data_IF_429092128993
#
_entry.id   IF_429092128993
#
_cell.length_a   1.000
_cell.length_b   1.000
_cell.length_c   1.000
_cell.angle_alpha   90.00
_cell.angle_beta   90.00
_cell.angle_gamma   90.00
#
_symmetry.space_group_name_H-M   'P 1'
#
loop_
_entity.id
_entity.type
_entity.pdbx_description
1 polymer ?
#
# COMPACT_ATOMS: atom_id res chain seq x y z
N UNK A 1 22.88 -32.40 63.73
CA UNK A 1 22.75 -32.80 62.20
C UNK A 1 22.08 -32.62 61.74
N UNK A 2 21.46 -31.61 60.67
CA UNK A 2 22.69 -30.18 60.30
C UNK A 2 21.36 -29.50 59.76
N UNK A 3 20.72 -28.21 60.02
CA UNK A 3 20.10 -27.68 58.96
C UNK A 3 21.17 -26.71 58.28
N UNK A 4 20.86 -27.51 56.67
CA UNK A 4 21.68 -26.70 55.51
C UNK A 4 21.26 -25.09 55.20
N UNK A 5 22.01 -24.34 55.03
CA UNK A 5 21.42 -23.23 54.77
C UNK A 5 20.69 -23.07 53.30
N UNK A 6 19.62 -22.22 53.67
CA UNK A 6 19.10 -22.19 52.08
C UNK A 6 20.13 -21.00 51.09
N UNK A 7 19.99 -21.82 49.95
CA UNK A 7 20.42 -20.73 48.77
C UNK A 7 19.60 -19.54 48.68
N UNK A 8 20.69 -18.32 48.98
CA UNK A 8 20.58 -17.16 48.54
C UNK A 8 20.33 -17.19 47.19
N UNK A 9 19.21 -16.86 46.56
CA UNK A 9 18.37 -16.22 45.47
C UNK A 9 18.59 -14.93 45.61
N UNK A 10 19.53 -14.56 44.63
CA UNK A 10 19.86 -12.60 44.74
C UNK A 10 19.35 -12.49 43.25
N UNK A 11 18.00 -12.43 43.28
CA UNK A 11 17.70 -11.88 41.37
C UNK A 11 18.02 -10.80 41.31
N UNK A 12 19.33 -10.33 40.53
CA UNK A 12 19.16 -8.77 39.98
C UNK A 12 18.21 -8.64 38.46
N UNK A 13 17.08 -8.03 39.04
CA UNK A 13 16.28 -7.18 38.36
C UNK A 13 16.94 -6.18 37.73
N UNK A 14 17.93 -6.32 36.40
CA UNK A 14 17.78 -5.15 35.64
C UNK A 14 16.96 -4.34 35.26
N UNK A 15 16.43 -3.55 35.56
CA UNK A 15 15.21 -2.25 35.27
C UNK A 15 16.61 -1.64 34.30
N UNK A 16 16.54 -2.17 33.15
CA UNK A 16 16.34 -1.26 31.96
C UNK A 16 16.00 0.16 31.96
N UNK A 17 16.20 1.53 32.31
CA UNK A 17 15.96 2.63 31.87
C UNK A 17 14.62 2.49 31.30
N UNK A 18 13.42 2.85 31.42
CA UNK A 18 12.03 3.31 30.57
C UNK A 18 12.58 5.05 30.51
N UNK A 19 13.55 5.28 29.36
CA UNK A 19 13.44 6.20 28.68
C UNK A 19 12.45 5.84 27.64
N UNK A 20 11.34 7.44 27.46
CA UNK A 20 10.81 7.31 26.42
C UNK A 20 11.06 6.33 25.22
N UNK A 21 10.34 5.57 24.80
CA UNK A 21 9.92 5.27 23.09
C UNK A 21 10.01 6.60 22.32
N UNK A 22 11.07 7.19 21.79
CA UNK A 22 10.66 8.24 20.94
C UNK A 22 10.29 7.26 19.92
N UNK A 23 9.55 7.12 19.24
CA UNK A 23 9.02 6.26 17.57
C UNK A 23 10.24 7.02 16.87
N UNK A 24 11.53 6.84 16.84
CA UNK A 24 12.44 7.48 15.68
C UNK A 24 11.54 6.79 14.49
N UNK A 25 11.19 7.32 13.88
CA UNK A 25 10.99 7.61 12.06
C UNK A 25 11.80 6.47 11.71
N UNK A 26 11.69 5.43 11.48
CA UNK A 26 12.79 3.98 10.51
C UNK A 26 13.35 5.11 9.51
N UNK A 27 14.23 6.15 9.49
CA UNK A 27 15.06 6.59 8.21
C UNK A 27 16.21 5.83 8.26
N UNK A 28 16.50 5.67 6.91
CA UNK A 28 18.39 5.07 6.58
C UNK A 28 18.34 3.34 7.24
N UNK A 29 17.72 2.52 6.58
CA UNK A 29 18.22 1.78 4.94
C UNK A 29 18.01 2.67 3.68
N UNK A 30 19.16 2.44 2.91
CA UNK A 30 19.23 2.56 1.62
C UNK A 30 18.03 2.84 1.14
N UNK A 31 18.00 4.14 0.30
CA UNK A 31 16.33 4.06 -0.42
C UNK A 31 15.83 3.22 -1.08
N UNK A 32 15.03 2.08 -0.71
CA UNK A 32 13.87 1.63 -1.17
C UNK A 32 12.91 2.11 -2.24
N UNK A 33 13.04 1.87 -3.52
CA UNK A 33 11.94 3.25 -4.36
C UNK A 33 11.24 3.99 -3.98
N UNK A 34 11.53 4.96 -4.20
CA UNK A 34 9.84 5.28 -3.69
C UNK A 34 9.04 6.02 -4.69
N UNK A 35 7.78 6.50 -4.66
CA UNK A 35 6.81 6.83 -5.27
C UNK A 35 6.93 7.67 -5.99
N UNK A 36 6.99 8.18 -7.47
CA UNK A 36 7.83 9.85 -7.50
C UNK A 36 6.66 10.82 -8.12
N UNK A 37 5.72 9.24 -9.04
CA UNK A 37 4.31 10.13 -9.69
C UNK A 37 2.92 9.08 -9.84
N UNK A 38 1.89 9.27 -9.78
CA UNK A 38 0.92 8.42 -9.87
C UNK A 38 -0.26 8.93 -10.74
N UNK A 39 -0.47 8.19 -11.10
CA UNK A 39 -1.74 8.86 -12.38
C UNK A 39 -2.54 7.44 -12.65
N UNK A 40 -3.83 7.65 -12.95
CA UNK A 40 -5.35 6.75 -12.93
C UNK A 40 -6.16 6.70 -14.11
N UNK A 41 -5.81 6.02 -14.51
CA UNK A 41 -6.73 5.82 -15.89
C UNK A 41 -8.20 4.60 -15.38
N UNK A 42 -9.64 5.52 -15.70
CA UNK A 42 -10.72 5.21 -15.10
C UNK A 42 -11.05 3.63 -16.86
N UNK A 43 -11.96 2.87 -16.15
CA UNK A 43 -12.60 1.78 -17.33
C UNK A 43 -13.06 3.03 -18.36
N UNK A 44 -13.94 3.66 -17.95
CA UNK A 44 -14.36 4.54 -18.97
C UNK A 44 -13.21 5.29 -19.88
N UNK A 45 -12.67 5.96 -19.62
CA UNK A 45 -11.37 6.42 -20.17
C UNK A 45 -10.12 5.53 -20.68
N UNK A 46 -10.45 4.08 -20.42
CA UNK A 46 -9.61 2.96 -21.43
C UNK A 46 -10.59 2.67 -22.22
N UNK A 47 -11.69 2.63 -22.23
CA UNK A 47 -12.78 2.11 -23.55
C UNK A 47 -12.58 3.13 -24.49
N UNK A 48 -12.34 4.49 -24.18
CA UNK A 48 -12.60 5.31 -25.50
C UNK A 48 -10.89 5.17 -26.26
N UNK A 49 -10.90 5.87 -27.70
CA UNK A 49 -9.88 6.13 -28.47
C UNK A 49 -8.46 6.43 -28.17
N UNK A 50 -8.92 7.54 -27.36
CA UNK A 50 -7.23 8.08 -26.45
C UNK A 50 -7.97 8.93 -25.31
N UNK A 51 -7.37 8.57 -24.07
CA UNK A 51 -7.70 9.49 -22.91
C UNK A 51 -5.91 9.49 -22.13
N UNK A 52 -6.36 10.56 -21.55
CA UNK A 52 -5.07 11.50 -20.75
C UNK A 52 -5.72 10.69 -18.95
N UNK A 53 -4.95 10.44 -18.51
CA UNK A 53 -4.54 9.84 -17.17
C UNK A 53 -4.86 11.00 -16.01
N UNK A 54 -5.77 11.05 -14.92
CA UNK A 54 -5.79 12.18 -13.93
C UNK A 54 -4.86 11.52 -13.09
N UNK A 55 -4.48 12.78 -12.28
CA UNK A 55 -3.36 12.85 -10.49
C UNK A 55 -4.43 12.67 -9.37
N UNK A 56 -4.30 11.58 -8.84
CA UNK A 56 -5.30 12.10 -7.56
C UNK A 56 -4.05 12.96 -6.56
N UNK A 57 -5.02 13.56 -5.74
CA UNK A 57 -4.13 14.00 -4.46
C UNK A 57 -3.21 12.70 -3.51
N UNK A 58 -3.77 12.04 -3.55
CA UNK A 58 -3.20 10.76 -2.46
C UNK A 58 -3.54 9.34 -3.14
N UNK A 59 -2.69 8.65 -2.88
CA UNK A 59 -3.03 7.12 -3.18
C UNK A 59 -2.91 6.83 -1.37
N UNK A 60 -3.92 5.49 -1.72
CA UNK A 60 -4.03 4.69 -0.53
C UNK A 60 -3.68 3.55 -0.85
N UNK A 61 -2.52 2.54 -0.64
CA UNK A 61 -2.42 1.23 -0.66
C UNK A 61 -2.59 0.43 0.57
N UNK A 62 -3.90 -0.59 0.34
CA UNK A 62 -4.25 -1.02 1.53
C UNK A 62 -4.16 -2.31 1.36
N UNK A 63 -3.79 -3.19 2.38
CA UNK A 63 -3.12 -4.57 2.27
C UNK A 63 -4.23 -5.09 3.17
N UNK A 64 -4.93 -6.14 3.32
CA UNK A 64 -5.69 -7.03 3.46
C UNK A 64 -5.91 -8.77 3.36
N UNK A 65 -7.03 -9.17 4.08
CA UNK A 65 -7.02 -10.97 3.74
C UNK A 65 -8.68 -11.02 3.88
N UNK A 66 -9.18 -11.69 3.16
CA UNK A 66 -10.69 -11.58 3.42
C UNK A 66 -10.70 -12.57 4.39
N UNK A 67 -9.63 -13.69 4.95
CA UNK A 67 -10.12 -14.36 6.70
C UNK A 67 -9.64 -13.27 7.85
N UNK A 68 -9.18 -11.95 7.58
CA UNK A 68 -9.05 -10.92 8.19
C UNK A 68 -10.10 -10.10 9.23
N UNK A 69 -10.86 -10.89 10.10
CA UNK A 69 -11.87 -9.87 10.79
C UNK A 69 -11.36 -8.37 11.13
N UNK A 70 -10.53 -8.27 11.44
CA UNK A 70 -10.15 -6.52 11.92
C UNK A 70 -9.63 -5.79 10.18
N UNK A 71 -10.17 -6.62 9.34
CA UNK A 71 -9.97 -5.68 7.97
C UNK A 71 -11.22 -5.21 8.12
N UNK A 72 -12.23 -5.88 8.17
CA UNK A 72 -13.79 -5.68 7.72
C UNK A 72 -13.87 -4.14 8.30
N UNK A 73 -13.31 -3.12 9.32
CA UNK A 73 -13.53 -2.39 9.89
C UNK A 73 -13.36 -0.99 9.13
N UNK A 74 -11.51 -1.31 8.66
CA UNK A 74 -10.90 -0.72 7.62
C UNK A 74 -11.50 -1.08 6.18
N UNK A 75 -11.62 -1.52 5.96
CA UNK A 75 -12.12 -1.61 4.47
C UNK A 75 -14.04 -1.21 3.99
N UNK A 76 -14.72 -0.84 5.46
CA UNK A 76 -15.73 -0.66 5.38
C UNK A 76 -16.13 1.21 5.14
N UNK A 77 -14.28 1.60 5.80
CA UNK A 77 -13.99 2.96 6.01
C UNK A 77 -13.69 3.38 4.43
N UNK A 78 -13.04 2.78 3.99
CA UNK A 78 -12.28 2.73 2.54
C UNK A 78 -13.60 2.80 1.64
N UNK A 79 -14.51 2.35 1.61
CA UNK A 79 -15.18 2.12 0.59
C UNK A 79 -16.01 3.12 0.12
N UNK A 80 -15.78 4.55 0.36
CA UNK A 80 -16.53 5.55 0.03
C UNK A 80 -15.37 6.75 0.06
N UNK A 81 -14.14 6.10 0.27
CA UNK A 81 -12.98 6.94 0.21
C UNK A 81 -12.57 7.47 -1.71
N UNK A 82 -12.97 6.50 -2.54
CA UNK A 82 -12.47 6.50 -3.66
C UNK A 82 -13.00 7.75 -4.80
N UNK A 83 -12.55 9.22 -4.49
CA UNK A 83 -13.03 10.03 -5.28
C UNK A 83 -11.87 10.32 -6.33
N UNK A 84 -12.09 12.00 -6.89
CA UNK A 84 -11.42 12.29 -8.08
C UNK A 84 -9.79 12.49 -7.35
N UNK A 85 -10.46 12.67 -5.77
CA UNK A 85 -9.10 13.02 -5.13
C UNK A 85 -8.37 12.37 -4.52
N UNK A 86 -8.61 10.70 -4.34
CA UNK A 86 -8.26 10.19 -3.53
C UNK A 86 -8.40 8.59 -4.30
N UNK A 87 -7.47 7.83 -4.32
CA UNK A 87 -7.68 6.37 -5.13
C UNK A 87 -7.15 5.18 -3.77
N UNK A 88 -7.97 4.30 -3.72
CA UNK A 88 -7.68 2.71 -2.87
C UNK A 88 -7.33 2.29 -3.57
N UNK A 89 -6.06 1.24 -3.63
CA UNK A 89 -5.84 0.18 -4.35
C UNK A 89 -5.79 -0.58 -3.27
N UNK A 90 -6.60 -1.47 -3.52
CA UNK A 90 -6.67 -2.58 -2.51
C UNK A 90 -5.75 -4.10 -2.97
N UNK A 91 -4.83 -4.49 -2.27
CA UNK A 91 -4.14 -5.71 -2.20
C UNK A 91 -4.46 -7.13 -1.30
N UNK A 92 -4.60 -8.18 -2.09
CA UNK A 92 -4.57 -9.24 -1.14
C UNK A 92 -3.45 -10.10 -1.20
N UNK A 93 -2.67 -10.25 -0.37
CA UNK A 93 -1.02 -10.88 -0.08
C UNK A 93 -1.50 -11.73 0.36
N UNK A 94 -2.49 -12.18 0.79
CA UNK A 94 -2.77 -13.38 2.50
C UNK A 94 -2.89 -14.60 0.86
N UNK A 95 -2.27 -16.08 0.50
CA UNK A 95 -2.30 -16.98 -0.14
C UNK A 95 -3.88 -18.11 0.12
N UNK A 96 -4.11 -17.80 1.51
CA UNK A 96 -5.32 -18.19 1.22
C UNK A 96 -6.66 -17.64 1.15
N UNK A 97 -6.59 -16.69 0.58
CA UNK A 97 -7.19 -15.67 -0.32
C UNK A 97 -7.92 -16.30 -1.49
N UNK A 98 -8.81 -16.44 -2.07
CA UNK A 98 -8.98 -16.87 -3.31
C UNK A 98 -8.77 -15.79 -4.37
N UNK A 99 -8.89 -14.60 -3.79
CA UNK A 99 -7.86 -13.33 -4.82
C UNK A 99 -6.67 -13.14 -4.76
N UNK A 100 -6.19 -14.03 -3.98
CA UNK A 100 -4.73 -13.56 -3.60
C UNK A 100 -3.75 -13.58 -4.77
N UNK A 101 -3.16 -12.30 -4.74
CA UNK A 101 -1.78 -12.08 -6.00
C UNK A 101 -0.51 -11.70 -5.25
N UNK A 102 0.20 -12.50 -6.27
CA UNK A 102 1.63 -12.53 -5.84
C UNK A 102 2.33 -11.59 -5.79
N UNK A 103 2.24 -10.31 -6.68
CA UNK A 103 2.36 -9.24 -6.99
C UNK A 103 2.11 -8.44 -5.77
N UNK A 104 0.96 -8.52 -5.29
CA UNK A 104 0.41 -7.74 -4.13
C UNK A 104 1.21 -8.38 -2.85
N UNK A 105 1.78 -9.66 -2.63
CA UNK A 105 2.53 -10.47 -2.08
C UNK A 105 4.04 -9.64 -1.75
N UNK A 106 4.82 -9.89 -3.05
CA UNK A 106 5.76 -9.24 -3.06
C UNK A 106 5.84 -7.72 -2.81
N UNK A 107 4.77 -6.87 -2.92
CA UNK A 107 4.78 -5.55 -2.48
C UNK A 107 4.55 -5.50 -0.89
N UNK A 108 3.59 -5.93 -0.50
CA UNK A 108 3.50 -6.24 0.87
C UNK A 108 4.81 -6.61 1.86
N UNK A 109 5.07 -7.74 1.30
CA UNK A 109 6.57 -8.55 1.96
C UNK A 109 8.15 -7.67 1.75
N UNK A 110 8.19 -7.24 0.50
CA UNK A 110 9.32 -7.23 0.07
C UNK A 110 9.52 -5.73 0.32
N UNK A 111 8.69 -4.63 -0.42
CA UNK A 111 8.91 -3.32 -0.70
C UNK A 111 8.27 -2.39 0.35
N UNK A 112 7.40 -2.85 0.99
CA UNK A 112 6.65 -2.02 2.52
C UNK A 112 7.32 -2.82 3.38
N UNK A 113 7.93 -4.00 3.48
CA UNK A 113 8.02 -5.06 4.60
C UNK A 113 6.79 -4.89 5.60
N UNK A 114 6.08 -5.00 5.69
CA UNK A 114 4.35 -4.90 6.31
C UNK A 114 4.10 -6.25 6.87
N UNK A 115 4.16 -6.24 8.19
CA UNK A 115 4.09 -7.62 9.48
C UNK A 115 2.45 -8.13 9.79
N UNK A 116 1.89 -7.00 9.55
CA UNK A 116 0.26 -7.39 9.91
C UNK A 116 -0.63 -6.61 9.03
N UNK A 117 -1.90 -7.48 8.59
CA UNK A 117 -3.18 -7.09 8.39
C UNK A 117 -3.71 -6.56 9.59
N UNK A 118 -4.77 -5.68 9.09
CA UNK A 118 -4.66 -4.41 8.27
C UNK A 118 -3.30 -3.74 8.26
N UNK A 119 -2.97 -3.07 7.02
CA UNK A 119 -2.29 -2.40 6.53
C UNK A 119 -2.51 -1.23 5.84
N UNK A 120 -2.01 -0.21 5.87
CA UNK A 120 -2.07 1.40 4.84
C UNK A 120 -1.05 2.25 4.54
N UNK A 121 -0.80 2.24 2.95
CA UNK A 121 0.54 2.85 2.89
C UNK A 121 -0.57 4.15 2.34
N UNK A 122 0.06 5.26 2.57
CA UNK A 122 -0.63 6.42 2.08
C UNK A 122 1.14 7.25 1.21
N UNK A 123 0.54 7.48 0.07
CA UNK A 123 1.52 7.86 -0.95
C UNK A 123 2.74 7.39 -0.74
N UNK A 124 2.66 5.72 -0.60
CA UNK A 124 4.38 5.25 -0.65
C UNK A 124 4.87 5.65 0.54
N UNK A 125 4.62 6.57 1.56
CA UNK A 125 5.40 6.96 2.69
C UNK A 125 5.05 6.88 4.03
N UNK A 126 3.88 6.91 4.31
CA UNK A 126 3.07 6.95 5.47
C UNK A 126 2.26 5.57 6.10
N UNK A 127 2.49 5.62 6.56
CA UNK A 127 2.15 4.04 7.18
C UNK A 127 1.45 3.36 8.12
N UNK A 128 0.23 3.26 8.59
CA UNK A 128 -0.65 2.53 9.19
C UNK A 128 -1.17 1.59 9.82
N UNK A 129 -0.64 1.02 10.75
CA UNK A 129 -1.17 -0.89 10.65
C UNK A 129 -1.98 -0.51 11.49
N UNK A 130 -3.29 -1.74 11.69
CA UNK A 130 -3.88 -1.99 12.50
C UNK A 130 -5.19 -1.00 12.06
N UNK A 131 -6.10 -1.58 12.98
CA UNK A 131 -7.64 -0.60 13.14
C UNK A 131 -8.11 0.83 13.33
N UNK A 132 -6.84 0.61 14.67
CA UNK A 132 -6.97 1.68 15.49
C UNK A 132 -6.09 2.80 14.73
N UNK A 133 -4.90 2.78 13.81
CA UNK A 133 -4.28 3.90 12.90
C UNK A 133 -4.90 3.88 11.90
N UNK A 134 -5.65 3.36 11.61
CA UNK A 134 -6.85 3.33 10.35
C UNK A 134 -7.58 4.63 10.76
N UNK A 135 -7.90 4.90 11.63
CA UNK A 135 -8.75 6.20 12.46
C UNK A 135 -8.18 7.58 11.95
N UNK A 136 -6.66 7.35 11.51
CA UNK A 136 -6.21 8.93 11.43
C UNK A 136 -5.70 9.15 10.05
N UNK A 137 -6.30 8.66 9.04
CA UNK A 137 -6.11 7.97 8.22
C UNK A 137 -6.35 9.71 6.93
N UNK A 138 -7.15 10.11 7.24
CA UNK A 138 -7.46 11.65 7.04
C UNK A 138 -6.76 12.83 7.13
N UNK A 139 -6.16 12.82 8.84
CA UNK A 139 -5.41 13.41 9.55
C UNK A 139 -4.19 13.50 9.14
N UNK A 140 -3.42 11.97 8.51
CA UNK A 140 -2.35 11.65 7.73
C UNK A 140 -2.64 12.62 6.26
N UNK A 141 -3.39 12.36 5.57
CA UNK A 141 -3.83 12.78 3.97
C UNK A 141 -3.59 14.27 4.33
N UNK A 142 -4.33 14.51 4.63
CA UNK A 142 -4.15 16.40 5.31
C UNK A 142 -2.81 16.85 5.51
N UNK A 143 -1.93 16.42 6.41
CA UNK A 143 -1.12 16.76 6.90
C UNK A 143 0.54 16.02 5.46
N UNK A 144 -0.10 15.54 4.70
CA UNK A 144 0.45 15.57 3.25
C UNK A 144 1.00 16.07 2.15
N UNK A 145 1.89 16.68 2.14
CA UNK A 145 1.88 18.07 0.94
C UNK A 145 2.63 17.00 -0.84
N UNK A 146 2.21 15.45 -0.79
CA UNK A 146 2.40 14.97 -2.09
C UNK A 146 2.68 15.66 -3.27
N UNK A 147 3.23 15.85 -4.02
CA UNK A 147 3.24 16.60 -5.79
C UNK A 147 3.55 15.03 -6.24
N UNK A 148 2.67 14.38 -7.24
CA UNK A 148 2.96 13.68 -8.31
C UNK A 148 3.48 14.21 -9.48
N UNK A 149 4.78 13.78 -9.62
CA UNK A 149 5.52 14.21 -10.64
C UNK A 149 6.73 13.59 -11.44
N UNK A 150 7.30 12.70 -12.55
CA UNK A 150 7.59 12.35 -13.26
C UNK A 150 7.81 11.52 -14.99
N UNK A 151 6.02 11.68 -14.92
CA UNK A 151 5.43 10.66 -16.25
C UNK A 151 5.02 12.03 -16.93
N UNK A 152 5.45 12.91 -18.01
CA UNK A 152 4.87 13.58 -18.84
C UNK A 152 4.17 13.33 -19.59
N UNK A 153 2.86 14.39 -20.25
CA UNK A 153 2.25 13.53 -21.28
C UNK A 153 1.20 11.98 -21.41
N UNK A 154 1.32 11.64 -19.92
CA UNK A 154 0.88 10.07 -20.02
C UNK A 154 -0.57 10.00 -20.26
N UNK A 155 -0.32 9.50 -21.97
CA UNK A 155 -1.90 8.85 -22.42
C UNK A 155 -1.81 7.41 -23.15
N UNK A 156 -2.88 7.26 -22.92
CA UNK A 156 -3.70 5.66 -23.33
C UNK A 156 -4.00 5.70 -24.45
N UNK A 157 -3.44 5.28 -25.65
CA UNK A 157 -3.91 4.70 -27.12
C UNK A 157 -3.79 3.61 -27.85
N UNK A 158 -4.79 2.88 -28.43
CA UNK A 158 -4.82 1.57 -28.81
C UNK A 158 -4.05 0.27 -27.69
N UNK A 159 -4.41 0.14 -26.43
CA UNK A 159 -3.63 -0.24 -25.40
C UNK A 159 -2.68 -0.63 -24.92
N UNK A 160 -2.06 0.89 -25.65
CA UNK A 160 -0.62 1.15 -25.06
C UNK A 160 -0.59 2.42 -24.40
N UNK A 161 0.36 2.67 -22.97
CA UNK A 161 0.40 3.77 -22.58
C UNK A 161 1.75 3.94 -23.05
N UNK A 162 1.77 5.35 -23.15
CA UNK A 162 2.59 6.21 -23.76
C UNK A 162 2.87 7.93 -22.45
N UNK A 163 4.17 7.94 -22.61
CA UNK A 163 4.89 8.83 -21.59
C UNK A 163 6.06 9.89 -22.31
N UNK A 164 6.56 10.53 -21.45
CA UNK A 164 8.02 11.05 -21.64
C UNK A 164 8.68 11.28 -19.79
N UNK A 165 9.72 11.08 -20.14
CA UNK A 165 10.27 11.15 -18.65
C UNK A 165 11.87 11.89 -18.63
N UNK A 166 12.31 12.30 -17.66
CA UNK A 166 13.75 12.62 -16.92
C UNK A 166 13.90 11.58 -16.16
N UNK A 167 13.17 10.83 -15.67
CA UNK A 167 13.58 10.12 -14.30
C UNK A 167 14.03 8.31 -14.90
N UNK A 168 14.73 7.94 -14.35
CA UNK A 168 15.12 6.63 -14.47
C UNK A 168 14.44 5.80 -13.23
N UNK A 169 13.89 4.50 -13.34
CA UNK A 169 13.10 3.93 -12.61
C UNK A 169 11.87 2.99 -13.41
N UNK A 170 10.91 2.37 -12.76
CA UNK A 170 10.29 1.21 -13.25
C UNK A 170 8.53 2.24 -13.19
N UNK A 171 7.76 2.20 -14.59
CA UNK A 171 6.88 2.15 -14.33
C UNK A 171 6.03 0.68 -13.96
N UNK A 172 4.84 0.71 -13.13
CA UNK A 172 4.03 -0.48 -12.95
C UNK A 172 2.66 0.43 -12.85
N UNK A 173 2.14 -0.80 -13.58
CA UNK A 173 0.59 -0.43 -13.52
C UNK A 173 -0.10 -1.48 -12.98
N UNK A 174 -0.51 -1.13 -12.04
CA UNK A 174 -1.56 -2.14 -11.39
C UNK A 174 -2.79 -2.34 -12.27
N UNK A 175 -3.27 -3.18 -12.36
CA UNK A 175 -4.78 -3.69 -12.65
C UNK A 175 -5.98 -3.83 -11.87
N UNK A 176 -6.75 -2.88 -11.52
CA UNK A 176 -7.73 -3.53 -10.45
C UNK A 176 -9.17 -3.62 -11.08
N UNK A 177 -9.65 -4.68 -10.19
CA UNK A 177 -11.35 -4.39 -10.51
C UNK A 177 -12.14 -5.01 -8.70
N UNK A 178 -13.50 -4.17 -8.83
CA UNK A 178 -14.25 -4.31 -7.96
C UNK A 178 -14.50 -6.30 -7.98
N UNK A 179 -14.16 -6.51 -6.80
CA UNK A 179 -14.17 -8.03 -6.35
C UNK A 179 -15.08 -8.49 -5.42
N UNK A 180 -16.04 -9.77 -5.29
CA UNK A 180 -16.45 -10.18 -3.75
C UNK A 180 -15.52 -10.56 -3.30
N UNK A 181 -16.42 -9.99 -1.81
CA UNK A 181 -15.41 -10.82 -0.09
C UNK A 181 -15.67 -12.23 -0.37
N UNK A 182 -15.14 -13.73 -0.04
CA UNK A 182 -14.99 -14.96 -0.41
C UNK A 182 -16.56 -15.35 0.71
N UNK A 183 -16.61 -14.92 1.60
CA UNK A 183 -17.51 -15.51 2.84
C UNK A 183 -18.42 -14.11 2.88
N UNK A 184 -18.32 -13.18 2.80
CA UNK A 184 -19.74 -12.38 3.09
C UNK A 184 -20.09 -11.62 2.25
N UNK A 185 -21.52 -10.71 1.76
CA UNK A 185 -21.84 -10.38 0.90
C UNK A 185 -21.21 -8.75 0.51
N UNK A 186 -19.58 -8.44 0.80
CA UNK A 186 -19.19 -7.21 0.63
C UNK A 186 -18.54 -7.06 -0.96
N UNK A 187 -18.32 -5.93 -1.41
CA UNK A 187 -17.49 -5.85 -2.47
C UNK A 187 -16.25 -4.71 -2.45
N UNK A 188 -14.99 -5.37 -2.40
CA UNK A 188 -14.15 -5.03 -2.38
C UNK A 188 -13.87 -3.90 -3.73
N UNK A 189 -13.90 -2.46 -3.53
CA UNK A 189 -14.21 -1.82 -4.81
C UNK A 189 -12.93 -1.92 -6.31
N UNK A 190 -11.82 -1.89 -5.33
CA UNK A 190 -10.10 -1.93 -6.43
C UNK A 190 -9.41 -3.41 -6.02
N UNK A 191 -9.46 -4.11 -5.90
CA UNK A 191 -8.55 -5.31 -5.71
C UNK A 191 -7.73 -5.15 -7.35
N UNK A 192 -6.27 -5.57 -6.41
CA UNK A 192 -5.55 -5.64 -7.72
C UNK A 192 -5.48 -7.11 -7.85
N UNK A 193 -5.70 -7.13 -9.06
CA UNK A 193 -5.50 -8.55 -9.80
C UNK A 193 -4.48 -8.78 -10.78
N UNK A 194 -3.76 -7.67 -11.71
CA UNK A 194 -2.85 -7.75 -12.65
C UNK A 194 -1.61 -6.84 -12.39
N UNK A 195 -0.68 -6.45 -12.95
CA UNK A 195 0.81 -5.89 -13.06
C UNK A 195 1.42 -6.00 -14.25
N UNK A 196 1.31 -5.00 -15.03
CA UNK A 196 2.48 -4.72 -15.90
C UNK A 196 3.69 -3.69 -15.47
N UNK A 197 5.04 -4.30 -16.23
CA UNK A 197 5.87 -2.89 -15.24
C UNK A 197 6.89 -2.76 -16.78
N UNK A 198 7.47 -2.02 -17.01
CA UNK A 198 8.25 -1.11 -18.22
C UNK A 198 9.53 -0.59 -17.51
N UNK A 199 10.75 0.03 -17.76
CA UNK A 199 11.45 1.06 -17.45
C UNK A 199 11.00 2.30 -17.71
N UNK A 200 10.74 3.18 -17.01
CA UNK A 200 10.56 4.60 -16.97
C UNK A 200 11.20 5.20 -18.89
N UNK A 201 12.17 4.89 -19.16
CA UNK A 201 13.25 5.28 -20.06
C UNK A 201 12.55 4.21 -21.36
N UNK A 202 11.87 3.32 -21.15
CA UNK A 202 10.89 3.14 -22.73
C UNK A 202 10.18 3.52 -23.00
N UNK A 203 9.78 4.85 -22.28
CA UNK A 203 8.31 5.55 -22.57
C UNK A 203 7.81 5.08 -23.32
N UNK A 204 7.13 3.84 -23.26
CA UNK A 204 5.60 3.13 -23.86
C UNK A 204 6.12 1.53 -22.72
N UNK A 205 4.39 1.26 -22.37
CA UNK A 205 3.88 0.05 -22.34
C UNK A 205 2.32 -0.44 -22.86
N UNK A 206 2.73 -1.67 -23.79
CA UNK A 206 1.46 -1.99 -24.28
C UNK A 206 0.95 -2.90 -22.64
N UNK A 207 -0.25 -2.77 -23.12
CA UNK A 207 -1.40 -3.70 -21.71
C UNK A 207 -2.37 -4.89 -22.22
N UNK A 208 -1.85 -5.45 -23.40
CA UNK A 208 -2.38 -6.40 -23.84
C UNK A 208 -1.73 -7.67 -22.94
#
# INVERSE_FOLDING_TARGET
>A
MGSGPWPLFVVVVLLVSLAPVNVAQAEEGTANGATHDVAVLTATCMANETCEAHRPLHLVEYFSADWCEPCHQVSDQLQNLTDETTVVLQHHPSPQDATFFSSSKLRNDHDYRLLFYPSMVVDGTALLTGTRQALDLESVMENLSTNWTGLDNLTFENNTLRWNTTHNGTVAVWMVAPTAHETTDRIHSSVAYGLRTANATDNMLSLK
#
